data_IF_461759555332
#
_entry.id   IF_461759555332
#
_cell.length_a   1.000
_cell.length_b   1.000
_cell.length_c   1.000
_cell.angle_alpha   90.00
_cell.angle_beta   90.00
_cell.angle_gamma   90.00
#
_symmetry.space_group_name_H-M   'P 1'
#
loop_
_entity.id
_entity.type
_entity.pdbx_description
1 polymer ?
#
# COMPACT_ATOMS: atom_id res chain seq x y z
N UNK A 1 26.63 15.46 30.83
CA UNK A 1 26.78 13.77 30.26
C UNK A 1 26.09 14.27 28.59
N UNK A 2 27.52 13.71 28.23
CA UNK A 2 27.50 14.29 26.64
C UNK A 2 26.75 13.75 25.82
N UNK A 3 25.87 14.52 24.91
CA UNK A 3 24.86 14.09 24.07
C UNK A 3 25.88 13.68 22.57
N UNK A 4 26.24 12.34 22.33
CA UNK A 4 26.48 11.87 21.25
C UNK A 4 25.93 11.92 20.02
N UNK A 5 26.49 13.15 19.29
CA UNK A 5 26.20 13.21 17.74
C UNK A 5 25.25 12.52 17.12
N UNK A 6 24.23 12.52 16.93
CA UNK A 6 23.17 11.88 15.93
C UNK A 6 23.52 12.75 14.75
N UNK A 7 24.49 12.94 13.95
CA UNK A 7 24.72 13.38 12.41
C UNK A 7 24.57 12.50 11.92
N UNK A 8 23.49 11.89 11.97
CA UNK A 8 23.08 10.90 10.31
C UNK A 8 21.77 11.02 10.42
N UNK A 9 20.68 11.59 9.26
CA UNK A 9 19.64 11.85 9.19
C UNK A 9 18.71 10.34 8.96
N UNK A 10 18.05 10.10 9.77
CA UNK A 10 17.54 8.62 9.75
C UNK A 10 17.12 7.63 8.32
N UNK A 11 17.75 6.19 7.83
CA UNK A 11 17.01 6.32 6.53
C UNK A 11 15.68 5.30 6.45
N UNK A 12 15.01 5.07 5.28
CA UNK A 12 14.24 4.29 4.88
C UNK A 12 14.82 2.44 5.40
N UNK A 13 13.46 2.29 5.82
CA UNK A 13 13.61 0.69 5.87
C UNK A 13 15.02 0.44 7.60
N UNK A 14 15.34 1.51 8.00
CA UNK A 14 16.06 1.31 9.44
C UNK A 14 14.71 1.56 10.44
N UNK A 15 14.85 0.59 11.37
CA UNK A 15 14.09 -0.20 12.60
C UNK A 15 15.12 0.44 14.13
N UNK A 16 13.83 1.72 14.67
CA UNK A 16 14.27 2.44 15.65
C UNK A 16 13.51 1.84 16.72
N UNK A 17 13.45 1.66 18.42
CA UNK A 17 13.14 2.08 19.53
C UNK A 17 11.93 3.03 19.57
N UNK A 18 10.75 3.12 19.53
CA UNK A 18 10.10 4.39 20.13
C UNK A 18 8.77 4.02 20.75
N UNK A 19 8.73 5.53 21.50
CA UNK A 19 7.51 5.56 22.80
C UNK A 19 6.26 6.12 21.94
N UNK A 20 5.42 4.84 21.54
CA UNK A 20 4.59 5.60 21.13
C UNK A 20 2.59 6.31 22.14
N UNK A 21 3.54 6.40 23.63
CA UNK A 21 2.66 6.47 24.54
C UNK A 21 1.32 5.77 25.23
N UNK A 22 0.61 6.29 26.12
CA UNK A 22 -0.52 5.92 26.05
C UNK A 22 -1.80 5.86 25.09
N UNK A 23 -2.37 5.18 24.07
CA UNK A 23 -3.44 5.16 23.26
C UNK A 23 -4.32 3.98 23.59
N UNK A 24 -5.62 4.82 23.64
CA UNK A 24 -7.59 4.35 23.92
C UNK A 24 -7.51 3.34 22.52
N UNK A 25 -7.89 1.92 22.39
CA UNK A 25 -8.95 1.35 21.91
C UNK A 25 -7.29 -0.30 20.91
N UNK A 26 -7.51 0.36 19.46
CA UNK A 26 -6.33 -0.36 19.01
C UNK A 26 -5.40 0.42 18.36
N UNK A 27 -4.81 1.26 18.47
CA UNK A 27 -4.30 2.30 18.47
C UNK A 27 -2.74 1.71 19.17
N UNK A 28 -1.23 1.40 18.56
CA UNK A 28 -0.43 1.06 19.06
C UNK A 28 0.37 1.84 20.17
N UNK A 29 0.16 1.39 21.40
CA UNK A 29 1.10 1.99 22.37
C UNK A 29 2.19 1.77 23.10
N UNK A 30 3.15 2.33 23.94
CA UNK A 30 4.24 1.93 24.58
C UNK A 30 5.14 1.68 23.64
N UNK A 31 6.21 1.23 23.97
CA UNK A 31 7.65 1.28 23.78
C UNK A 31 7.79 0.29 23.02
N UNK A 32 8.25 0.20 21.71
CA UNK A 32 8.66 -0.68 20.66
C UNK A 32 9.34 -0.39 19.38
N UNK A 33 9.64 -1.31 18.85
CA UNK A 33 10.38 -0.74 17.38
C UNK A 33 9.41 -0.73 16.60
N UNK A 34 9.67 0.04 15.73
CA UNK A 34 9.26 1.16 15.17
C UNK A 34 10.12 1.04 13.04
N UNK A 35 9.46 0.60 12.07
CA UNK A 35 9.82 0.22 10.70
C UNK A 35 10.00 2.14 10.65
N UNK A 36 10.85 2.70 9.80
CA UNK A 36 11.19 4.00 9.15
C UNK A 36 10.87 3.64 7.50
N UNK A 37 9.03 4.34 7.06
CA UNK A 37 8.61 4.28 5.99
C UNK A 37 8.87 5.31 5.22
N UNK A 38 8.90 6.42 5.33
CA UNK A 38 9.31 7.56 4.70
C UNK A 38 10.39 7.54 3.58
N UNK A 39 10.41 8.12 2.22
CA UNK A 39 11.69 8.18 1.69
C UNK A 39 12.93 8.86 1.96
N UNK A 40 14.26 8.48 1.68
CA UNK A 40 15.29 8.68 2.02
C UNK A 40 15.61 10.70 1.98
N UNK A 41 14.80 11.16 0.68
CA UNK A 41 14.89 12.47 0.00
C UNK A 41 14.53 13.31 1.43
N UNK A 42 12.92 12.68 1.62
CA UNK A 42 12.22 13.21 2.86
C UNK A 42 12.92 13.33 4.20
N UNK A 43 13.33 12.57 4.45
CA UNK A 43 14.37 11.57 5.89
C UNK A 43 15.21 13.05 5.80
N UNK A 44 16.24 12.95 4.30
CA UNK A 44 17.38 13.98 4.70
C UNK A 44 16.76 15.41 4.97
N UNK A 45 15.56 15.70 3.92
CA UNK A 45 15.23 17.33 4.36
C UNK A 45 14.10 17.84 5.69
N UNK A 46 13.79 16.53 5.94
CA UNK A 46 12.74 17.07 7.47
C UNK A 46 13.32 16.69 8.38
N UNK A 47 13.46 17.29 9.87
CA UNK A 47 13.18 17.02 11.13
C UNK A 47 12.28 15.89 11.61
N UNK A 48 10.98 15.54 10.66
CA UNK A 48 10.32 14.51 11.12
C UNK A 48 10.34 13.70 9.68
N UNK A 49 9.93 11.85 10.54
CA UNK A 49 10.24 10.38 9.83
C UNK A 49 8.43 10.28 9.65
N UNK A 50 7.95 9.18 9.05
CA UNK A 50 7.05 8.21 8.98
C UNK A 50 7.62 6.96 9.59
N UNK A 51 6.97 6.41 10.70
CA UNK A 51 7.43 5.45 11.30
C UNK A 51 6.27 4.30 11.58
N UNK A 52 6.33 2.94 11.08
CA UNK A 52 5.12 2.00 11.23
C UNK A 52 5.56 1.28 12.92
N UNK A 53 4.27 1.14 13.52
CA UNK A 53 4.77 0.59 14.43
C UNK A 53 4.55 -1.23 14.40
N UNK A 54 5.59 -2.13 15.37
CA UNK A 54 6.14 -3.19 14.97
C UNK A 54 5.41 -4.38 16.88
N UNK A 55 4.92 -5.00 16.75
CA UNK A 55 4.96 -5.65 17.74
C UNK A 55 5.17 -7.51 17.35
N UNK A 56 5.88 -8.38 18.30
CA UNK A 56 6.56 -9.87 18.49
C UNK A 56 4.97 -10.27 18.21
N UNK A 57 4.03 -10.23 18.63
CA UNK A 57 2.62 -10.64 18.39
C UNK A 57 2.05 -11.04 17.13
N UNK A 58 2.10 -12.19 16.48
CA UNK A 58 2.12 -12.16 15.14
C UNK A 58 0.54 -12.87 14.88
N UNK A 59 -0.20 -12.34 13.89
CA UNK A 59 -1.41 -12.45 13.95
C UNK A 59 -2.42 -11.88 12.38
N UNK A 60 -3.38 -12.13 12.20
CA UNK A 60 -4.15 -12.05 10.75
C UNK A 60 -2.83 -11.68 10.11
N UNK A 61 -1.98 -12.06 9.49
CA UNK A 61 -1.04 -12.42 8.86
C UNK A 61 -1.30 -12.53 7.07
N UNK A 62 -3.14 -12.66 6.87
CA UNK A 62 -3.54 -12.66 5.37
C UNK A 62 -4.01 -11.04 5.38
N UNK A 63 -3.24 -10.16 5.98
CA UNK A 63 -3.90 -8.98 5.66
C UNK A 63 -1.92 -8.48 4.95
N UNK A 64 -2.45 -7.69 3.89
CA UNK A 64 -1.24 -7.46 3.05
C UNK A 64 -0.39 -6.40 3.87
N UNK A 65 -0.79 -5.48 4.99
CA UNK A 65 -0.17 -4.43 5.76
C UNK A 65 0.50 -5.00 6.72
N UNK A 66 0.46 -6.38 7.11
CA UNK A 66 1.05 -7.04 8.01
C UNK A 66 2.98 -8.14 7.31
N UNK A 67 3.95 -7.62 7.68
CA UNK A 67 4.63 -7.80 7.04
C UNK A 67 5.54 -8.79 8.06
N UNK A 68 5.82 -10.15 8.37
CA UNK A 68 7.10 -10.70 9.37
C UNK A 68 8.34 -10.40 8.58
N UNK A 69 9.10 -9.80 10.35
CA UNK A 69 10.41 -9.84 9.94
C UNK A 69 11.17 -10.41 10.53
N UNK A 70 12.41 -11.34 10.15
CA UNK A 70 13.18 -12.17 11.61
C UNK A 70 14.33 -11.55 12.39
N UNK A 71 14.67 -12.47 12.98
CA UNK A 71 16.21 -11.63 13.82
C UNK A 71 16.89 -11.19 12.83
N UNK A 72 17.21 -11.24 11.61
CA UNK A 72 18.35 -10.86 11.05
C UNK A 72 18.57 -9.30 11.08
N UNK A 73 17.51 -8.62 11.31
CA UNK A 73 17.04 -7.75 11.16
C UNK A 73 17.83 -6.76 12.37
N UNK A 74 17.92 -7.48 13.09
CA UNK A 74 18.36 -6.64 14.71
C UNK A 74 17.59 -6.74 15.59
N UNK A 75 16.32 -7.46 15.32
CA UNK A 75 14.94 -8.32 16.22
C UNK A 75 15.33 -9.21 17.18
N UNK A 76 14.97 -8.94 18.26
CA UNK A 76 15.15 -9.70 19.07
C UNK A 76 14.39 -11.04 19.24
N UNK A 77 13.41 -11.10 18.58
CA UNK A 77 12.51 -11.83 18.54
C UNK A 77 11.27 -11.69 16.77
N UNK A 78 11.13 -12.41 15.72
CA UNK A 78 10.36 -12.62 14.84
C UNK A 78 9.42 -11.75 15.22
N UNK A 79 8.96 -10.30 14.57
CA UNK A 79 8.46 -9.71 14.53
C UNK A 79 7.17 -9.25 13.81
N UNK A 80 6.33 -8.50 13.51
CA UNK A 80 5.31 -8.15 12.39
C UNK A 80 5.51 -6.55 12.45
N UNK A 81 5.22 -5.61 11.17
CA UNK A 81 5.24 -4.45 10.79
C UNK A 81 3.66 -4.50 10.64
N UNK A 82 3.23 -3.39 11.29
CA UNK A 82 1.73 -3.20 10.95
C UNK A 82 1.76 -1.70 10.07
N UNK A 83 1.48 -1.71 9.02
CA UNK A 83 1.41 -0.95 7.88
C UNK A 83 -0.08 0.10 7.59
N UNK A 84 -0.67 -0.12 8.65
CA UNK A 84 -2.32 0.63 9.17
C UNK A 84 -1.72 1.45 10.22
N UNK A 85 -0.73 0.72 11.02
CA UNK A 85 -0.74 2.10 12.25
C UNK A 85 0.82 2.67 12.12
N UNK A 86 0.38 3.70 11.05
CA UNK A 86 1.43 4.29 10.84
C UNK A 86 1.68 5.97 11.67
N UNK A 87 2.50 6.41 11.66
CA UNK A 87 2.63 7.78 12.77
C UNK A 87 4.22 8.43 12.37
N UNK A 88 3.82 9.81 12.48
CA UNK A 88 4.87 10.68 11.93
C UNK A 88 5.29 11.46 13.20
N UNK A 89 6.93 11.33 13.52
CA UNK A 89 7.13 11.68 14.90
C UNK A 89 8.57 12.23 14.12
N UNK A 90 8.82 12.98 15.44
CA UNK A 90 10.38 13.77 15.16
C UNK A 90 11.72 12.96 14.86
N UNK A 91 13.00 13.02 14.42
CA UNK A 91 13.41 11.78 14.30
C UNK A 91 14.48 12.09 15.98
N UNK A 92 14.55 13.15 16.10
CA UNK A 92 14.68 12.91 18.04
C UNK A 92 14.52 12.25 19.05
N UNK A 93 13.29 11.97 18.40
CA UNK A 93 12.28 11.08 19.79
C UNK A 93 12.73 9.95 19.34
N UNK A 94 13.16 8.98 18.48
CA UNK A 94 13.79 7.72 18.54
C UNK A 94 14.54 7.26 19.25
N UNK A 95 14.36 6.29 19.89
CA UNK A 95 15.01 6.16 20.97
C UNK A 95 16.85 4.98 20.97
N UNK A 96 16.41 4.34 20.42
CA UNK A 96 17.57 3.08 19.68
C UNK A 96 17.89 3.04 18.40
N UNK A 97 18.62 2.52 17.56
CA UNK A 97 18.94 2.04 16.37
C UNK A 97 19.05 0.61 16.69
N UNK A 98 17.98 -0.21 16.02
CA UNK A 98 18.15 -1.68 16.33
C UNK A 98 18.74 -2.07 14.69
N UNK A 99 18.49 -1.83 13.95
CA UNK A 99 18.71 -2.71 12.89
C UNK A 99 18.71 -1.99 11.45
N UNK A 100 18.55 -2.37 10.16
CA UNK A 100 18.20 -1.98 8.97
C UNK A 100 17.51 -3.10 7.97
N UNK A 101 16.79 -3.04 7.28
CA UNK A 101 15.56 -4.53 6.63
C UNK A 101 16.41 -3.76 5.27
N UNK A 102 18.30 -4.65 5.05
CA UNK A 102 18.66 -4.54 3.92
C UNK A 102 18.81 -5.41 2.64
N UNK A 103 17.29 -5.86 2.68
CA UNK A 103 16.94 -6.79 1.68
C UNK A 103 15.80 -6.46 0.78
N UNK A 104 16.15 -6.36 -0.43
CA UNK A 104 15.18 -5.84 -1.73
C UNK A 104 13.81 -6.52 -1.52
N UNK A 105 13.53 -7.77 -1.41
CA UNK A 105 12.23 -8.77 -0.97
C UNK A 105 11.77 -7.99 -0.18
N UNK A 106 12.15 -7.91 1.06
CA UNK A 106 11.39 -7.46 2.27
C UNK A 106 10.67 -5.87 1.89
N UNK A 107 12.10 -4.98 1.41
CA UNK A 107 11.45 -3.88 0.86
C UNK A 107 10.30 -3.10 -0.52
N UNK A 108 10.61 -4.80 -1.01
CA UNK A 108 9.16 -4.26 -2.21
C UNK A 108 8.07 -5.40 -1.44
N UNK A 109 7.63 -5.96 -0.55
CA UNK A 109 6.97 -6.36 -0.12
C UNK A 109 5.81 -5.22 1.04
N UNK A 110 7.16 -4.22 1.59
CA UNK A 110 6.79 -3.26 2.27
C UNK A 110 6.06 -2.22 1.43
N UNK A 111 6.35 -1.89 0.23
CA UNK A 111 5.83 -1.23 -1.09
C UNK A 111 4.38 -1.25 -1.01
N UNK A 112 4.18 -2.83 -1.64
CA UNK A 112 3.44 -3.24 -1.79
C UNK A 112 2.35 -2.82 -0.95
N UNK A 113 2.33 -3.43 0.60
CA UNK A 113 1.75 -3.59 2.17
C UNK A 113 1.03 -1.99 1.83
N UNK A 114 2.51 -1.21 1.85
CA UNK A 114 1.65 0.28 2.17
C UNK A 114 0.86 1.06 1.03
N UNK A 115 1.18 0.47 0.02
CA UNK A 115 0.16 0.94 -1.51
C UNK A 115 -1.52 -0.01 -1.08
N UNK A 116 -1.38 -0.91 -0.68
CA UNK A 116 -2.66 -1.89 -0.28
C UNK A 116 -3.43 -1.04 0.98
N UNK A 117 -2.72 -0.97 2.05
CA UNK A 117 -2.96 -0.75 3.49
C UNK A 117 -3.34 1.12 2.95
N UNK A 118 -3.23 1.70 2.35
CA UNK A 118 -3.59 3.39 2.02
C UNK A 118 -4.69 3.58 0.99
N UNK A 119 -4.80 2.24 -0.27
CA UNK A 119 -5.83 2.12 -0.86
C UNK A 119 -5.49 2.59 -2.18
N UNK A 120 -3.77 3.18 -2.41
CA UNK A 120 -3.13 3.40 -3.60
C UNK A 120 -2.80 2.20 -4.46
N UNK A 121 -3.17 1.28 -4.10
CA UNK A 121 -2.75 0.29 -4.82
C UNK A 121 -4.78 0.08 -6.22
N UNK A 122 -3.96 1.47 -7.23
CA UNK A 122 -4.64 1.19 -7.95
C UNK A 122 -4.58 0.21 -9.40
N UNK A 123 -5.45 -1.23 -9.11
CA UNK A 123 -5.50 -1.99 -10.19
C UNK A 123 -6.96 -1.09 -11.22
N UNK A 124 -7.04 -0.17 -11.18
CA UNK A 124 -7.94 -0.17 -12.11
C UNK A 124 -6.90 1.84 -12.79
N UNK A 125 -6.85 1.22 -13.91
CA UNK A 125 -5.93 2.33 -14.51
C UNK A 125 -6.89 3.49 -14.56
N UNK A 126 -6.63 4.90 -14.56
CA UNK A 126 -6.99 5.92 -14.59
C UNK A 126 -7.70 5.85 -16.14
N UNK A 127 -9.36 5.42 -16.29
CA UNK A 127 -9.44 4.49 -17.63
C UNK A 127 -10.43 6.17 -17.80
N UNK A 128 -9.72 6.78 -19.21
CA UNK A 128 -11.21 7.47 -19.27
C UNK A 128 -12.29 7.43 -19.26
N UNK A 129 -13.26 8.21 -18.65
CA UNK A 129 -14.74 8.21 -19.03
C UNK A 129 -15.32 7.57 -20.15
N UNK A 130 -14.45 8.01 -21.18
CA UNK A 130 -15.00 7.56 -22.69
C UNK A 130 -14.34 5.89 -22.82
N UNK A 131 -13.56 4.95 -21.76
CA UNK A 131 -13.23 3.60 -21.66
C UNK A 131 -14.34 3.15 -21.67
N UNK A 132 -15.42 3.61 -20.34
CA UNK A 132 -16.50 2.57 -19.91
C UNK A 132 -17.66 3.04 -20.69
N UNK A 133 -18.53 2.26 -21.04
CA UNK A 133 -19.61 2.18 -21.64
C UNK A 133 -20.93 1.06 -20.82
N UNK A 134 -21.84 1.70 -20.41
CA UNK A 134 -23.12 0.38 -19.81
C UNK A 134 -23.77 0.11 -21.08
N UNK A 135 -23.61 -1.26 -20.71
CA UNK A 135 -24.70 -2.18 -22.31
C UNK A 135 -25.24 -3.19 -21.45
N UNK A 136 -26.29 -3.24 -22.54
CA UNK A 136 -27.14 -4.75 -22.19
C UNK A 136 -26.78 -6.28 -22.74
N UNK A 137 -26.64 -7.14 -22.46
CA UNK A 137 -25.80 -8.22 -23.45
C UNK A 137 -26.12 -8.32 -24.92
N UNK A 138 -27.43 -7.65 -25.38
CA UNK A 138 -27.37 -7.22 -27.03
C UNK A 138 -26.15 -6.45 -27.08
N UNK A 139 -26.52 -5.63 -27.22
CA UNK A 139 -25.28 -4.48 -27.62
C UNK A 139 -23.49 -4.83 -26.73
N UNK A 140 -23.51 -5.60 -26.46
CA UNK A 140 -22.44 -5.77 -25.91
C UNK A 140 -21.80 -6.52 -27.07
N UNK A 141 -22.62 -7.76 -27.64
CA UNK A 141 -21.91 -8.62 -28.36
C UNK A 141 -21.33 -8.01 -29.85
N UNK A 142 -21.83 -6.81 -30.40
CA UNK A 142 -21.50 -6.01 -31.26
C UNK A 142 -20.16 -5.95 -30.86
N UNK A 143 -19.34 -5.90 -29.69
CA UNK A 143 -18.14 -5.26 -29.58
C UNK A 143 -17.13 -6.53 -29.36
N UNK A 144 -17.93 -7.60 -28.87
CA UNK A 144 -16.91 -8.90 -28.38
C UNK A 144 -16.61 -9.31 -29.65
N UNK A 145 -17.84 -9.28 -30.68
CA UNK A 145 -17.14 -9.81 -32.49
C UNK A 145 -16.07 -8.69 -32.80
N UNK A 146 -16.27 -7.55 -32.13
CA UNK A 146 -14.89 -6.65 -32.33
C UNK A 146 -13.57 -6.64 -32.43
N UNK A 147 -12.81 -6.91 -32.87
CA UNK A 147 -10.90 -7.73 -32.75
C UNK A 147 -10.02 -6.42 -32.37
N UNK A 148 -10.81 -5.47 -32.47
CA UNK A 148 -10.27 -4.20 -32.44
C UNK A 148 -9.84 -3.67 -30.21
N UNK A 149 -10.62 -4.28 -30.05
CA UNK A 149 -10.97 -4.16 -28.35
C UNK A 149 -11.08 -4.90 -27.38
N UNK A 150 -10.68 -5.42 -26.49
CA UNK A 150 -10.84 -6.10 -25.24
C UNK A 150 -11.78 -5.44 -24.34
N UNK A 151 -12.80 -6.28 -24.50
CA UNK A 151 -14.07 -5.56 -23.61
C UNK A 151 -13.90 -6.57 -22.35
N UNK A 152 -13.94 -5.77 -20.78
CA UNK A 152 -13.91 -6.54 -19.39
C UNK A 152 -15.22 -5.97 -19.00
N UNK A 153 -16.07 -6.48 -17.90
CA UNK A 153 -16.51 -6.45 -16.62
C UNK A 153 -15.99 -5.33 -16.13
N UNK A 154 -16.34 -4.29 -15.37
CA UNK A 154 -15.73 -2.95 -14.52
C UNK A 154 -15.69 -3.60 -13.19
N UNK A 155 -16.99 -3.66 -12.78
CA UNK A 155 -16.99 -4.66 -11.46
C UNK A 155 -17.87 -6.18 -11.73
N UNK A 156 -17.17 -7.06 -12.14
CA UNK A 156 -17.82 -8.50 -11.70
C UNK A 156 -19.12 -8.59 -10.58
N UNK A 157 -18.75 -8.18 -10.12
CA UNK A 157 -20.03 -8.26 -8.87
C UNK A 157 -20.79 -7.00 -8.60
N UNK A 158 -21.17 -6.28 -9.06
CA UNK A 158 -21.95 -5.38 -9.21
C UNK A 158 -23.35 -6.10 -10.04
N UNK A 159 -24.46 -5.71 -8.85
CA UNK A 159 -25.82 -6.61 -8.99
C UNK A 159 -26.93 -5.50 -9.70
N UNK A 160 -26.33 -4.47 -9.25
CA UNK A 160 -27.47 -3.22 -9.97
C UNK A 160 -27.28 -3.16 -11.78
N UNK A 161 -28.12 -3.31 -12.27
CA UNK A 161 -27.82 -2.54 -13.21
C UNK A 161 -28.62 -1.32 -13.66
N UNK A 162 -28.17 -0.57 -14.90
CA UNK A 162 -28.32 0.53 -15.34
C UNK A 162 -28.51 0.70 -16.91
N UNK A 163 -29.07 1.62 -17.26
CA UNK A 163 -29.49 1.91 -18.32
C UNK A 163 -28.56 2.11 -19.67
N UNK A 164 -28.63 1.06 -20.32
CA UNK A 164 -27.42 0.94 -21.35
C UNK A 164 -27.73 2.02 -22.40
N UNK A 165 -25.88 2.26 -22.49
CA UNK A 165 -26.05 3.59 -23.29
C UNK A 165 -26.73 3.64 -24.97
N UNK A 166 -26.46 2.74 -25.34
CA UNK A 166 -27.09 2.55 -27.04
C UNK A 166 -28.41 2.25 -26.84
N UNK A 167 -29.27 1.61 -26.31
CA UNK A 167 -30.64 1.10 -26.41
C UNK A 167 -31.24 1.44 -24.88
N UNK A 168 -31.01 1.85 -24.07
CA UNK A 168 -32.07 2.22 -22.85
C UNK A 168 -32.48 0.46 -21.78
N UNK A 169 -32.03 -0.51 -22.64
CA UNK A 169 -32.28 -1.76 -21.88
C UNK A 169 -31.65 -1.96 -20.40
N UNK A 170 -32.10 -2.60 -19.84
CA UNK A 170 -30.52 -2.97 -18.59
C UNK A 170 -29.53 -4.07 -18.80
N UNK A 171 -28.59 -3.14 -18.57
CA UNK A 171 -27.02 -3.38 -18.73
C UNK A 171 -25.85 -3.38 -17.40
N UNK A 172 -24.95 -3.50 -18.01
CA UNK A 172 -23.74 -3.30 -16.85
C UNK A 172 -22.93 -2.31 -17.54
N UNK A 173 -21.72 -1.92 -16.52
CA UNK A 173 -20.52 -1.51 -17.29
C UNK A 173 -19.36 -2.34 -17.64
N UNK A 174 -18.69 -1.46 -18.45
CA UNK A 174 -17.62 -2.41 -19.22
C UNK A 174 -16.75 -1.47 -19.34
N UNK A 175 -15.39 -1.85 -19.43
CA UNK A 175 -14.54 -1.39 -20.11
C UNK A 175 -14.29 -1.82 -20.90
N UNK A 176 -13.55 -0.80 -22.08
CA UNK A 176 -13.26 -1.50 -23.35
C UNK A 176 -11.98 -0.67 -23.39
N UNK A 177 -10.93 -1.73 -23.57
CA UNK A 177 -9.39 -1.55 -23.62
C UNK A 177 -9.33 -1.31 -25.62
N UNK A 178 -8.41 -0.52 -26.16
CA UNK A 178 -7.87 -0.89 -27.31
C UNK A 178 -6.79 -1.59 -27.22
N UNK A 179 -6.51 -2.69 -28.22
CA UNK A 179 -5.53 -3.53 -28.87
C UNK A 179 -4.54 -2.41 -29.67
N UNK A 180 -3.43 -1.97 -29.36
CA UNK A 180 -2.48 -1.79 -29.88
C UNK A 180 -1.90 -2.25 -30.83
N UNK A 181 -1.69 -1.39 -32.26
CA UNK A 181 -1.20 -1.66 -33.27
C UNK A 181 0.11 -1.76 -33.44
N UNK A 182 0.92 -2.24 -32.27
CA UNK A 182 2.27 -1.95 -32.18
C UNK A 182 3.06 -3.34 -31.95
N UNK A 183 3.56 -3.93 -33.14
CA UNK A 183 3.90 -5.31 -33.02
C UNK A 183 4.07 -6.04 -34.53
N UNK A 184 4.66 -4.97 -35.09
CA UNK A 184 5.20 -5.45 -36.59
C UNK A 184 6.47 -4.47 -36.52
#
# INVERSE_FOLDING_TARGET
>A
MENKNISSKVRRGEIYLYNFGNNGGSIQSGVRPALVVQCDEGNAASNTTIIAAMTSIIKKQYLPSHIILDDRFGLKDPSMVMLEQLKTVNQSDLIEYIGKIDDEHYMKKINIGIKKAMGLWADKPYRRPTDIRCLCVKCLEDYKNNTNFIVKRLDPFARVKEKCDKCQNLGYDYLFIERSKEGR
#
